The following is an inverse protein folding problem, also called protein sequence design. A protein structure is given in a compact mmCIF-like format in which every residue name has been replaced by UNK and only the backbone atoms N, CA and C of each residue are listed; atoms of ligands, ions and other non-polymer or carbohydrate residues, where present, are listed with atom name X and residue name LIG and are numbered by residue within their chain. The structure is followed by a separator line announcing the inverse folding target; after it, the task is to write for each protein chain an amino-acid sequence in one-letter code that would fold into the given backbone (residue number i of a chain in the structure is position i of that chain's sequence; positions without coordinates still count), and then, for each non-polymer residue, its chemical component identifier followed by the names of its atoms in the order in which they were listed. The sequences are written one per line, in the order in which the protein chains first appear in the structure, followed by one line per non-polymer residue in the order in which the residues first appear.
data_IF_431762993494
#
_entry.id   IF_431762993494
#
_cell.length_a   1.000
_cell.length_b   1.000
_cell.length_c   1.000
_cell.angle_alpha   90.00
_cell.angle_beta   90.00
_cell.angle_gamma   90.00
#
_symmetry.space_group_name_H-M   'P 1'
#
loop_
_entity.id
_entity.type
_entity.pdbx_description
1 polymer ?
#
# COMPACT_ATOMS: atom_id res chain seq x y z
N UNK A 1 18.52 -9.71 13.59
CA UNK A 1 17.69 -8.63 12.69
C UNK A 1 16.31 -9.93 11.88
N UNK A 2 16.11 -11.19 12.21
CA UNK A 2 15.61 -12.04 11.81
C UNK A 2 14.12 -12.19 11.97
N UNK A 3 14.18 -12.35 13.76
CA UNK A 3 12.89 -12.42 14.08
C UNK A 3 12.03 -11.28 13.88
N UNK A 4 12.40 -9.85 13.67
CA UNK A 4 11.61 -8.97 13.49
C UNK A 4 10.54 -8.71 12.26
N UNK A 5 11.38 -9.58 10.88
CA UNK A 5 11.00 -9.84 9.74
C UNK A 5 9.37 -9.67 9.97
N UNK A 6 9.37 -11.17 10.29
CA UNK A 6 7.95 -11.91 10.89
C UNK A 6 6.82 -10.89 11.21
N UNK A 7 7.11 -10.14 12.22
CA UNK A 7 6.45 -8.75 12.76
C UNK A 7 6.50 -7.42 12.47
N UNK A 8 7.20 -6.85 11.27
CA UNK A 8 7.16 -5.22 10.66
C UNK A 8 6.35 -5.12 9.33
N UNK A 9 5.70 -4.66 9.81
CA UNK A 9 4.89 -3.90 8.68
C UNK A 9 5.06 -2.76 7.92
N UNK A 10 3.87 -2.08 6.77
CA UNK A 10 4.01 -0.68 6.50
C UNK A 10 2.24 -0.57 7.37
N UNK A 11 2.31 0.61 7.74
CA UNK A 11 1.47 1.34 8.28
C UNK A 11 1.64 2.50 7.18
N UNK A 12 -0.09 3.21 7.23
CA UNK A 12 -0.22 4.32 6.88
C UNK A 12 -0.95 4.94 8.45
N UNK A 13 -0.29 6.32 8.00
CA UNK A 13 -1.04 7.53 8.93
C UNK A 13 -2.18 7.90 8.47
N UNK A 14 -3.43 8.32 9.03
CA UNK A 14 -4.38 8.71 8.42
C UNK A 14 -5.00 9.56 9.12
N UNK A 15 -4.90 11.02 8.78
CA UNK A 15 -5.61 12.47 9.35
C UNK A 15 -6.78 12.39 8.64
N UNK A 16 -8.32 12.67 9.38
CA UNK A 16 -9.59 13.05 8.75
C UNK A 16 -9.64 12.37 7.50
N UNK A 17 -9.53 10.96 7.45
CA UNK A 17 -9.39 10.22 6.31
C UNK A 17 -8.84 10.45 5.51
N UNK A 18 -7.72 10.97 5.02
CA UNK A 18 -6.43 10.79 4.25
C UNK A 18 -5.41 10.59 4.78
N UNK A 19 -4.42 10.24 4.30
CA UNK A 19 -2.75 9.38 4.23
C UNK A 19 -1.63 10.83 4.85
N UNK A 20 -1.23 10.99 5.63
CA UNK A 20 -0.64 12.14 5.90
C UNK A 20 1.14 11.58 6.23
N UNK A 21 1.38 10.19 6.30
CA UNK A 21 2.61 9.76 6.45
C UNK A 21 2.85 8.39 5.91
N UNK A 22 3.65 7.30 5.71
CA UNK A 22 3.80 5.90 5.59
C UNK A 22 4.68 5.60 6.71
N UNK A 23 5.06 4.82 7.21
CA UNK A 23 5.46 4.49 8.63
C UNK A 23 5.90 2.79 8.12
N UNK A 24 6.91 2.41 8.56
CA UNK A 24 7.58 0.68 8.66
C UNK A 24 7.53 0.67 10.19
N UNK A 25 7.34 -0.36 11.09
CA UNK A 25 6.84 -0.72 12.32
C UNK A 25 6.93 -2.02 12.73
N UNK A 26 6.92 -2.66 13.86
CA UNK A 26 6.64 -3.95 14.31
C UNK A 26 4.62 -3.53 14.85
N UNK A 27 4.50 -4.91 14.74
CA UNK A 27 2.67 -4.93 14.83
C UNK A 27 2.45 -4.67 16.10
N UNK A 28 3.41 -4.68 17.29
CA UNK A 28 3.35 -4.57 18.43
C UNK A 28 3.30 -3.44 18.86
N UNK A 29 3.84 -2.49 18.32
CA UNK A 29 3.92 -0.91 18.67
C UNK A 29 3.00 -0.34 17.75
N UNK A 30 1.84 -0.95 17.00
CA UNK A 30 0.36 -0.21 16.21
C UNK A 30 0.02 0.54 17.56
N UNK A 31 -0.27 0.80 18.74
CA UNK A 31 -0.61 1.39 19.85
C UNK A 31 -0.38 2.48 19.76
N UNK A 32 0.79 2.70 19.68
CA UNK A 32 1.60 3.82 20.05
C UNK A 32 1.24 4.90 19.05
N UNK A 33 0.61 4.50 17.59
CA UNK A 33 0.04 5.41 16.71
C UNK A 33 -1.05 4.78 16.65
N UNK A 34 -2.52 5.75 16.95
CA UNK A 34 -4.02 5.49 17.18
C UNK A 34 -4.56 5.10 16.02
N UNK A 35 -3.52 6.55 15.30
CA UNK A 35 -4.66 6.69 13.76
C UNK A 35 -3.57 6.41 12.82
N UNK A 36 -2.48 4.90 13.03
CA UNK A 36 -1.70 4.07 12.29
C UNK A 36 -3.12 2.88 11.31
N UNK A 37 -3.07 2.84 10.38
CA UNK A 37 -3.67 1.82 9.58
C UNK A 37 -2.72 1.04 8.62
N UNK A 38 -2.68 -0.58 9.03
CA UNK A 38 -1.66 -1.25 8.63
C UNK A 38 -2.17 -1.89 6.99
N UNK A 39 -1.25 -1.68 5.98
CA UNK A 39 -1.36 -1.56 5.07
C UNK A 39 -0.82 -2.71 4.06
N UNK A 40 0.54 -3.13 5.02
CA UNK A 40 1.28 -4.34 4.47
C UNK A 40 2.21 -4.23 3.02
N UNK A 41 1.35 -4.57 1.76
CA UNK A 41 1.73 -4.89 0.82
C UNK A 41 1.15 -3.41 -0.48
N UNK A 42 0.15 -2.59 -0.07
CA UNK A 42 -0.68 -2.01 -0.33
C UNK A 42 0.22 -1.08 -1.07
N UNK A 43 0.27 0.47 -1.87
CA UNK A 43 1.40 0.62 -2.61
C UNK A 43 0.49 2.28 -2.36
N UNK A 44 0.20 2.59 -0.93
CA UNK A 44 -0.57 3.43 -0.20
C UNK A 44 0.71 4.83 -0.27
N UNK A 45 0.17 6.55 -0.66
CA UNK A 45 0.53 7.39 -0.82
C UNK A 45 0.45 8.43 -0.13
N UNK A 46 1.13 9.27 0.44
CA UNK A 46 0.91 10.42 1.40
C UNK A 46 -0.26 11.27 0.11
N UNK A 47 -1.60 11.38 1.09
CA UNK A 47 -2.50 12.25 0.28
C UNK A 47 -4.00 11.15 -0.61
N UNK A 48 -3.65 10.05 -0.20
CA UNK A 48 -4.46 8.96 -0.81
C UNK A 48 -5.44 9.49 0.60
N UNK A 49 -6.93 8.76 -0.11
CA UNK A 49 -7.94 8.55 1.31
C UNK A 49 -8.28 7.67 1.94
N UNK A 50 -9.01 7.41 2.34
CA UNK A 50 -8.97 6.17 3.54
C UNK A 50 -11.00 6.91 4.03
N UNK A 51 -11.73 5.58 3.56
CA UNK A 51 -13.05 5.66 4.04
C UNK A 51 -13.21 4.75 5.30
N UNK A 52 -12.37 4.46 5.95
CA UNK A 52 -12.41 2.94 6.86
C UNK A 52 -12.35 1.80 6.61
N UNK A 53 -12.56 0.98 5.10
CA UNK A 53 -12.06 -0.25 4.68
C UNK A 53 -10.87 -0.05 3.72
N UNK A 54 -10.70 0.88 2.61
CA UNK A 54 -9.77 0.70 1.71
C UNK A 54 -9.47 2.25 1.52
N UNK A 55 -7.97 2.27 0.91
CA UNK A 55 -7.84 3.71 0.04
C UNK A 55 -8.22 3.68 -1.05
N UNK A 56 -7.87 5.05 -1.19
CA UNK A 56 -8.41 5.73 -2.75
C UNK A 56 -7.35 6.69 -3.10
N UNK A 57 -6.25 6.16 -4.73
CA UNK A 57 -5.36 7.36 -5.19
C UNK A 57 -6.37 7.81 -5.71
N UNK A 58 -6.64 9.16 -5.99
CA UNK A 58 -7.47 9.84 -7.35
C UNK A 58 -8.79 9.47 -7.44
N UNK A 59 -9.32 8.44 -6.62
CA UNK A 59 -10.64 8.01 -6.86
C UNK A 59 -10.37 6.87 -7.34
N UNK A 60 -9.33 5.76 -7.19
CA UNK A 60 -9.13 4.68 -7.34
C UNK A 60 -8.79 3.71 -6.47
N UNK A 61 -9.40 2.88 -6.40
CA UNK A 61 -8.74 1.68 -5.25
C UNK A 61 -7.43 1.81 -5.38
N UNK A 62 -6.71 1.70 -4.10
CA UNK A 62 -5.01 1.18 -4.69
C UNK A 62 -4.78 -0.08 -3.80
N UNK A 63 -4.15 -0.23 -4.78
CA UNK A 63 -3.17 -1.95 -4.84
C UNK A 63 -2.30 -2.22 -4.44
N UNK A 64 -1.81 -2.85 -4.79
CA UNK A 64 -0.32 -4.02 -4.37
C UNK A 64 0.38 -3.35 -5.40
N UNK A 65 1.68 -3.09 -5.38
CA UNK A 65 2.43 -3.21 -6.32
C UNK A 65 2.58 -4.37 -7.26
N UNK A 66 2.14 -5.37 -6.88
CA UNK A 66 2.32 -6.77 -7.82
C UNK A 66 0.89 -6.90 -8.09
N UNK A 67 -0.44 -6.53 -7.96
CA UNK A 67 -1.36 -6.35 -8.75
C UNK A 67 -1.09 -5.08 -9.86
N UNK A 68 -0.83 -4.09 -9.41
CA UNK A 68 -0.32 -2.84 -10.43
C UNK A 68 0.76 -3.54 -11.58
N UNK A 69 1.63 -4.19 -11.37
CA UNK A 69 2.58 -4.99 -12.15
C UNK A 69 2.34 -5.71 -13.19
N UNK A 70 0.95 -6.25 -12.80
CA UNK A 70 0.67 -7.62 -13.50
C UNK A 70 -0.61 -6.84 -14.46
N UNK A 71 -1.27 -5.33 -13.72
CA UNK A 71 -2.48 -5.02 -14.57
C UNK A 71 -1.11 -4.51 -15.57
N UNK A 72 -0.58 -4.24 -15.87
CA UNK A 72 0.61 -3.82 -16.66
C UNK A 72 1.17 -4.33 -17.56
N UNK A 73 1.73 -5.64 -16.96
CA UNK A 73 1.86 -6.54 -17.71
C UNK A 73 0.97 -7.18 -18.74
N UNK A 74 -0.66 -7.08 -18.21
CA UNK A 74 -1.52 -7.70 -19.15
C UNK A 74 -1.93 -6.84 -19.95
N UNK A 75 -1.73 -5.43 -19.81
CA UNK A 75 -2.50 -3.97 -20.98
C UNK A 75 -1.31 -4.30 -22.02
N UNK A 76 0.21 -4.48 -21.41
CA UNK A 76 1.22 -4.43 -22.64
C UNK A 76 1.41 -5.73 -23.50
N UNK A 77 0.68 -7.00 -22.83
CA UNK A 77 -0.17 -7.92 -23.94
C UNK A 77 -0.82 -8.03 -25.10
N UNK A 78 -1.63 -7.45 -23.81
CA UNK A 78 -2.91 -6.86 -25.61
C UNK A 78 -2.70 -5.63 -26.34
N UNK A 79 -1.19 -4.66 -26.52
CA UNK A 79 -1.00 -4.15 -27.11
C UNK A 79 0.09 -4.56 -27.67
N UNK A 80 0.41 -5.78 -27.84
CA UNK A 80 1.47 -6.80 -28.34
C UNK A 80 2.82 -6.55 -28.24
N UNK A 81 2.88 -5.89 -26.88
CA UNK A 81 4.44 -5.64 -26.27
C UNK A 81 5.10 -7.29 -25.91
N UNK A 82 5.07 -7.68 -26.68
CA UNK A 82 5.91 -9.22 -25.89
C UNK A 82 7.58 -8.22 -25.22
N UNK A 83 7.75 -8.40 -24.59
CA UNK A 83 8.89 -8.78 -23.36
C UNK A 83 9.99 -9.12 -24.02
N UNK A 84 10.11 -9.39 -25.65
CA UNK A 84 11.29 -10.27 -25.89
C UNK A 84 12.26 -9.35 -26.03
N UNK A 85 13.05 -10.17 -24.91
CA UNK A 85 14.33 -10.01 -25.35
C UNK A 85 15.61 -10.22 -26.42
#
# INVERSE_FOLDING_TARGET
MELMSRYATNFAIVDNGIVTSTIWGSIYNASDFPNAVRIDDLAVQVGDAYDGERFYHRGEVVRTVSEELEDMRSALALLGVTADG
#
